data_IF_074132568880
#
_entry.id   IF_074132568880
#
_cell.length_a   1.000
_cell.length_b   1.000
_cell.length_c   1.000
_cell.angle_alpha   90.00
_cell.angle_beta   90.00
_cell.angle_gamma   90.00
#
_symmetry.space_group_name_H-M   'P 1'
#
loop_
_entity.id
_entity.type
_entity.pdbx_description
1 polymer ?
#
# COMPACT_ATOMS: atom_id res chain seq x y z
N UNK A 1 -29.35 9.39 2.23
CA UNK A 1 -28.29 9.68 1.16
C UNK A 1 -28.37 11.34 0.89
N UNK A 2 -27.65 11.83 1.66
CA UNK A 2 -27.40 13.17 1.11
C UNK A 2 -27.62 14.16 -0.28
N UNK A 3 -28.98 14.40 -0.92
CA UNK A 3 -28.65 15.29 -2.06
C UNK A 3 -28.52 16.90 -1.88
N UNK A 4 -27.23 17.57 -2.61
CA UNK A 4 -27.56 18.89 -2.56
C UNK A 4 -27.00 19.08 -3.54
N UNK A 5 -28.41 20.34 -4.18
CA UNK A 5 -28.59 21.11 -5.53
C UNK A 5 -27.84 22.28 -5.06
N UNK A 6 -26.34 22.45 -6.30
CA UNK A 6 -25.95 23.68 -6.40
C UNK A 6 -26.10 24.16 -7.55
N UNK A 7 -26.33 25.44 -7.93
CA UNK A 7 -26.17 25.59 -9.51
C UNK A 7 -26.80 24.76 -10.57
N UNK A 8 -27.98 24.39 -10.37
CA UNK A 8 -29.06 23.57 -11.10
C UNK A 8 -28.37 22.38 -11.18
N UNK A 9 -27.25 21.99 -10.36
CA UNK A 9 -26.84 20.26 -10.50
C UNK A 9 -27.10 19.81 -9.20
N UNK A 10 -27.46 18.50 -9.00
CA UNK A 10 -27.32 17.63 -7.75
C UNK A 10 -26.46 17.47 -7.78
N UNK A 11 -25.80 17.20 -6.36
CA UNK A 11 -24.17 16.30 -5.72
C UNK A 11 -24.63 15.30 -5.04
N UNK A 12 -24.08 14.36 -4.78
CA UNK A 12 -24.47 13.39 -3.07
C UNK A 12 -22.90 14.18 -2.69
N UNK A 13 -23.43 14.36 -1.45
CA UNK A 13 -21.84 14.81 -0.39
C UNK A 13 -21.84 13.39 0.56
N UNK A 14 -21.03 13.20 0.67
CA UNK A 14 -20.71 11.88 1.80
C UNK A 14 -19.35 11.96 2.16
N UNK A 15 -19.33 11.43 3.63
CA UNK A 15 -17.72 11.51 4.37
C UNK A 15 -16.90 10.28 3.37
N UNK A 16 -15.65 10.61 3.29
CA UNK A 16 -14.58 9.44 3.26
C UNK A 16 -14.85 8.19 4.09
N UNK A 17 -14.86 7.14 3.70
CA UNK A 17 -14.79 6.04 4.79
C UNK A 17 -13.14 6.12 5.16
N UNK A 18 -13.06 5.61 6.87
CA UNK A 18 -11.83 6.03 7.21
C UNK A 18 -10.58 4.78 6.21
N UNK A 19 -10.93 4.03 6.28
CA UNK A 19 -10.07 3.16 4.85
C UNK A 19 -9.41 3.68 4.12
N UNK A 20 -10.02 4.51 3.26
CA UNK A 20 -9.20 5.42 2.29
C UNK A 20 -8.78 6.40 2.71
N UNK A 21 -8.61 7.00 3.91
CA UNK A 21 -7.97 8.49 4.59
C UNK A 21 -6.35 7.99 4.07
N UNK A 22 -5.77 6.61 3.82
CA UNK A 22 -4.55 7.29 3.05
C UNK A 22 -4.44 7.41 2.08
N UNK A 23 -5.24 7.06 0.95
CA UNK A 23 -5.28 7.54 -0.29
C UNK A 23 -5.99 8.78 -1.27
N UNK A 24 -7.01 9.26 -0.13
CA UNK A 24 -7.88 10.13 0.24
C UNK A 24 -7.67 11.09 1.32
N UNK A 25 -7.02 12.28 1.18
CA UNK A 25 -6.54 13.15 2.56
C UNK A 25 -8.20 13.86 2.80
N UNK A 26 -9.11 13.99 1.80
CA UNK A 26 -10.14 14.94 2.13
C UNK A 26 -11.28 14.48 3.21
N UNK A 27 -12.03 14.69 4.13
CA UNK A 27 -12.53 14.58 4.89
C UNK A 27 -14.51 13.51 4.38
N UNK A 28 -14.38 14.81 3.17
CA UNK A 28 -15.79 13.92 2.68
C UNK A 28 -15.52 14.39 0.93
N UNK A 29 -16.11 13.92 0.70
CA UNK A 29 -16.34 14.07 -1.02
C UNK A 29 -17.62 14.50 -1.37
N UNK A 30 -17.21 15.42 -2.67
CA UNK A 30 -18.64 16.06 -3.29
C UNK A 30 -19.17 14.99 -5.01
N UNK A 31 -19.72 14.58 -5.09
CA UNK A 31 -19.72 14.17 -6.57
C UNK A 31 -21.12 14.70 -7.16
N UNK A 32 -20.26 15.27 -8.51
CA UNK A 32 -21.66 16.00 -8.85
C UNK A 32 -22.56 14.71 -9.90
N UNK A 33 -23.97 14.80 -10.03
CA UNK A 33 -24.88 13.78 -10.65
C UNK A 33 -25.42 14.18 -12.09
N UNK A 34 -24.35 15.82 -12.40
CA UNK A 34 -24.96 16.07 -13.68
C UNK A 34 -26.33 15.96 -14.01
N UNK A 35 -27.61 16.13 -13.44
CA UNK A 35 -28.57 16.36 -13.09
C UNK A 35 -29.17 17.95 -12.96
N UNK A 36 -30.18 18.22 -12.80
CA UNK A 36 -30.94 19.16 -11.77
C UNK A 36 -31.94 18.54 -11.54
N UNK A 37 -32.73 17.37 -12.49
CA UNK A 37 -33.66 16.45 -11.92
C UNK A 37 -33.63 15.46 -10.45
N UNK A 38 -34.44 15.48 -9.59
CA UNK A 38 -33.80 14.73 -8.23
C UNK A 38 -34.25 13.58 -8.51
N UNK A 39 -35.40 13.29 -9.16
CA UNK A 39 -35.91 11.47 -9.49
C UNK A 39 -34.30 11.39 -9.85
N UNK A 40 -33.84 11.86 -10.84
CA UNK A 40 -33.25 11.21 -12.05
C UNK A 40 -31.76 11.03 -10.97
N UNK A 41 -31.34 12.41 -9.70
CA UNK A 41 -30.66 12.49 -8.98
C UNK A 41 -30.46 10.79 -8.35
N UNK A 42 -31.61 10.47 -7.59
CA UNK A 42 -31.99 9.99 -6.15
C UNK A 42 -31.44 8.26 -7.62
N UNK A 43 -31.76 8.04 -8.71
CA UNK A 43 -31.65 6.50 -9.51
C UNK A 43 -30.08 6.96 -10.06
N UNK A 44 -29.11 8.11 -10.03
CA UNK A 44 -27.99 7.99 -10.60
C UNK A 44 -27.46 7.91 -8.95
N UNK A 45 -26.86 8.18 -7.87
CA UNK A 45 -26.69 8.39 -6.93
C UNK A 45 -25.93 6.80 -6.17
N UNK A 46 -26.78 6.00 -6.01
CA UNK A 46 -26.09 4.65 -6.04
C UNK A 46 -24.79 4.45 -6.85
N UNK A 47 -25.11 4.60 -7.91
CA UNK A 47 -24.28 4.03 -8.93
C UNK A 47 -22.77 5.13 -9.33
N UNK A 48 -23.00 6.51 -9.10
CA UNK A 48 -22.01 7.23 -8.77
C UNK A 48 -21.35 7.45 -7.30
N UNK A 49 -21.82 6.63 -6.61
CA UNK A 49 -21.09 6.63 -5.02
C UNK A 49 -20.39 5.15 -5.51
N UNK A 50 -20.82 4.70 -5.70
CA UNK A 50 -20.18 2.92 -6.18
C UNK A 50 -19.21 3.01 -7.22
N UNK A 51 -18.90 3.56 -8.39
CA UNK A 51 -17.64 3.67 -8.94
C UNK A 51 -17.01 5.06 -8.09
N UNK A 52 -17.30 5.34 -7.51
CA UNK A 52 -15.94 6.13 -6.54
C UNK A 52 -15.56 5.09 -5.67
N UNK A 53 -16.27 4.43 -4.68
CA UNK A 53 -15.64 3.47 -4.11
C UNK A 53 -14.72 2.58 -4.78
N UNK A 54 -15.40 2.07 -5.85
CA UNK A 54 -14.61 1.71 -6.73
C UNK A 54 -13.07 2.03 -7.15
N UNK A 55 -12.73 2.95 -7.56
CA UNK A 55 -11.92 3.87 -7.83
C UNK A 55 -10.84 4.09 -6.41
N UNK A 56 -11.61 4.06 -5.43
CA UNK A 56 -10.69 3.79 -4.16
C UNK A 56 -10.19 2.46 -3.83
N UNK A 57 -11.10 1.55 -4.24
CA UNK A 57 -10.44 0.34 -4.21
C UNK A 57 -8.94 -0.02 -4.94
N UNK A 58 -9.69 0.29 -6.11
CA UNK A 58 -8.18 -0.21 -7.15
C UNK A 58 -7.05 0.66 -7.28
N UNK A 59 -7.17 2.22 -6.45
CA UNK A 59 -5.72 2.93 -5.79
C UNK A 59 -5.18 2.93 -4.85
N UNK A 60 -6.09 1.57 -3.84
CA UNK A 60 -5.55 1.30 -2.34
C UNK A 60 -4.89 -0.47 -3.12
N UNK A 61 -5.22 -0.49 -4.01
CA UNK A 61 -4.88 -2.25 -4.28
C UNK A 61 -3.08 -1.59 -5.18
N UNK A 62 -3.27 -0.61 -6.20
CA UNK A 62 -1.91 -0.65 -6.87
C UNK A 62 -1.40 -0.26 -5.26
N UNK A 63 -1.45 0.69 -4.68
CA UNK A 63 -0.92 1.42 -3.81
C UNK A 63 -0.09 0.33 -2.91
N UNK A 64 -0.92 -1.16 -2.73
CA UNK A 64 -0.72 -2.17 -1.86
C UNK A 64 0.50 -3.06 -2.95
N UNK A 65 0.31 -3.32 -4.04
CA UNK A 65 0.77 -4.11 -4.93
C UNK A 65 2.85 -3.18 -5.37
N UNK A 66 2.35 -2.17 -5.26
CA UNK A 66 3.70 -1.41 -5.25
C UNK A 66 4.57 -1.64 -4.07
N UNK A 67 4.59 -1.28 -2.98
CA UNK A 67 4.80 -1.64 -2.06
C UNK A 67 5.46 -3.04 -1.38
N UNK A 68 4.64 -4.01 -2.20
CA UNK A 68 5.35 -5.48 -2.21
C UNK A 68 6.36 -5.58 -3.59
N UNK A 69 6.61 -4.83 -4.32
CA UNK A 69 7.15 -5.02 -5.46
C UNK A 69 8.65 -3.64 -4.96
N UNK A 70 8.81 -2.52 -3.73
CA UNK A 70 9.26 -2.14 -3.78
C UNK A 70 10.16 -2.91 -2.58
N UNK A 71 9.53 -3.37 -1.28
CA UNK A 71 9.96 -4.85 -0.15
C UNK A 71 10.81 -5.70 -1.38
N UNK A 72 10.09 -6.54 -2.27
CA UNK A 72 10.87 -7.47 -3.12
C UNK A 72 11.93 -6.55 -3.85
N UNK A 73 12.33 -5.76 -4.52
CA UNK A 73 13.84 -5.02 -4.75
C UNK A 73 14.84 -4.74 -3.87
N UNK A 74 13.67 -4.38 -2.57
CA UNK A 74 14.85 -4.21 -1.47
C UNK A 74 15.89 -5.60 -0.73
N UNK A 75 14.99 -6.90 -1.07
CA UNK A 75 15.54 -7.70 -1.03
C UNK A 75 17.05 -8.15 -1.57
N UNK A 76 16.18 -7.95 -2.92
CA UNK A 76 17.31 -7.96 -4.20
C UNK A 76 18.50 -7.55 -3.93
N UNK A 77 18.63 -6.15 -3.44
CA UNK A 77 19.50 -4.80 -3.52
C UNK A 77 20.63 -5.36 -2.10
N UNK A 78 19.74 -6.35 -0.93
CA UNK A 78 20.58 -6.98 0.01
C UNK A 78 20.95 -7.91 -0.51
N UNK A 79 20.42 -8.96 -1.08
CA UNK A 79 21.37 -10.21 -1.90
C UNK A 79 22.53 -9.79 -2.69
N UNK A 80 22.59 -9.14 -3.39
CA UNK A 80 23.46 -8.22 -4.59
C UNK A 80 24.59 -7.66 -3.90
N UNK A 81 24.13 -7.42 -2.57
CA UNK A 81 25.77 -6.47 -1.67
C UNK A 81 25.87 -7.40 -0.97
N UNK A 82 25.69 -9.07 -0.76
CA UNK A 82 25.91 -10.63 0.02
C UNK A 82 25.27 -10.73 1.04
N UNK A 83 24.19 -9.59 1.40
CA UNK A 83 23.32 -9.82 2.95
C UNK A 83 21.94 -10.63 2.30
N UNK A 84 22.09 -11.34 3.25
CA UNK A 84 20.43 -11.85 3.53
C UNK A 84 19.10 -10.69 4.46
N UNK A 85 18.58 -10.09 3.52
CA UNK A 85 17.58 -9.01 3.94
C UNK A 85 16.86 -9.48 5.48
N UNK A 86 17.26 -8.53 6.31
CA UNK A 86 16.68 -8.56 7.78
C UNK A 86 16.38 -7.16 8.07
N UNK A 87 15.39 -7.63 8.53
CA UNK A 87 14.77 -6.13 9.35
C UNK A 87 15.22 -5.54 10.32
N UNK A 88 15.08 -4.01 10.25
CA UNK A 88 15.91 -3.19 11.45
C UNK A 88 16.34 -3.71 12.93
N UNK A 89 15.12 -4.76 13.41
CA UNK A 89 15.08 -4.81 14.59
C UNK A 89 16.06 -5.80 14.67
N UNK A 90 15.91 -6.87 13.80
CA UNK A 90 16.54 -8.46 13.89
C UNK A 90 18.43 -7.51 13.10
N UNK A 91 18.68 -6.67 12.94
CA UNK A 91 20.03 -6.32 12.43
C UNK A 91 20.41 -5.46 13.60
N UNK A 92 19.89 -4.83 14.61
CA UNK A 92 19.99 -4.22 15.86
C UNK A 92 20.48 -5.24 16.67
N UNK A 93 19.76 -6.74 16.53
CA UNK A 93 20.00 -7.94 17.65
C UNK A 93 21.48 -8.56 16.49
N UNK A 94 22.12 -8.48 15.89
CA UNK A 94 23.08 -9.27 15.37
C UNK A 94 24.55 -9.20 16.21
N UNK A 95 25.31 -10.10 16.65
CA UNK A 95 26.48 -9.74 16.84
C UNK A 95 27.16 -8.40 16.53
N UNK A 96 28.21 -7.80 17.17
CA UNK A 96 28.49 -6.44 16.98
C UNK A 96 29.38 -6.01 15.74
N UNK A 97 29.86 -7.10 15.51
CA UNK A 97 30.94 -7.50 14.39
C UNK A 97 29.94 -7.73 12.98
N UNK A 98 29.53 -8.12 13.49
CA UNK A 98 28.29 -8.15 11.79
C UNK A 98 27.41 -7.24 11.61
N UNK A 99 26.62 -6.78 12.71
CA UNK A 99 26.11 -5.46 12.49
C UNK A 99 27.59 -4.20 12.18
N UNK A 100 28.54 -4.04 12.61
CA UNK A 100 29.42 -2.99 12.25
C UNK A 100 29.96 -3.24 10.41
N UNK A 101 29.95 -4.64 9.93
CA UNK A 101 30.35 -5.03 8.62
C UNK A 101 29.20 -3.93 7.78
N UNK A 102 27.56 -4.14 8.49
CA UNK A 102 26.80 -4.35 7.27
C UNK A 102 26.74 -2.84 7.28
N UNK A 103 26.93 -1.76 8.61
CA UNK A 103 26.62 -0.12 8.77
C UNK A 103 27.68 0.07 8.17
N UNK A 104 29.02 -0.46 7.99
CA UNK A 104 30.35 -0.08 6.88
C UNK A 104 30.52 0.02 5.24
N UNK A 105 29.37 -1.17 5.58
CA UNK A 105 29.10 -1.55 3.42
C UNK A 105 27.94 -0.62 3.27
N UNK A 106 27.01 -0.33 3.96
CA UNK A 106 25.82 0.85 4.22
C UNK A 106 27.13 2.45 3.76
N UNK A 107 27.61 2.80 4.64
CA UNK A 107 28.59 3.76 4.06
C UNK A 107 29.26 4.04 3.19
N UNK A 108 29.66 3.29 2.76
CA UNK A 108 30.65 2.88 1.30
C UNK A 108 29.88 3.21 0.26
N UNK A 109 28.19 3.68 0.03
CA UNK A 109 27.37 3.67 -0.85
C UNK A 109 27.56 5.18 -1.82
N UNK A 110 27.50 5.58 -2.47
CA UNK A 110 27.29 6.73 -2.90
C UNK A 110 26.38 6.54 -4.19
N UNK A 111 25.86 7.93 -4.57
CA UNK A 111 25.72 8.01 -5.96
C UNK A 111 23.23 8.45 -4.67
N UNK A 112 22.43 8.69 -6.12
CA UNK A 112 20.96 8.95 -5.92
C UNK A 112 20.09 7.60 -5.23
N UNK A 113 21.36 6.18 -5.73
CA UNK A 113 20.78 4.95 -5.11
C UNK A 113 20.96 4.46 -3.92
N UNK A 114 22.03 5.47 -3.36
CA UNK A 114 22.66 5.09 -2.04
C UNK A 114 21.46 4.77 -1.16
N UNK A 115 20.50 5.50 -0.67
CA UNK A 115 19.55 5.37 0.65
C UNK A 115 19.07 4.76 0.30
N UNK A 116 18.38 4.30 -0.72
CA UNK A 116 17.35 2.52 -1.20
C UNK A 116 18.93 1.63 -0.68
N UNK A 117 19.82 1.49 -1.10
CA UNK A 117 20.66 0.19 -0.84
C UNK A 117 21.05 0.35 0.24
N UNK A 118 21.64 1.70 1.20
CA UNK A 118 21.58 1.43 2.68
C UNK A 118 20.41 1.00 3.16
N UNK A 119 19.30 1.12 2.83
CA UNK A 119 17.98 0.88 3.91
C UNK A 119 17.58 -0.78 3.47
N UNK A 120 18.16 -1.24 2.70
CA UNK A 120 17.57 -2.84 1.77
C UNK A 120 18.84 -3.24 2.98
N UNK A 121 20.18 -3.01 3.16
CA UNK A 121 21.14 -3.83 3.21
C UNK A 121 20.83 -3.44 5.08
N UNK A 122 20.67 -2.00 6.03
CA UNK A 122 20.26 -2.17 7.30
C UNK A 122 19.00 -2.63 7.34
N UNK A 123 18.00 -3.18 6.85
CA UNK A 123 16.22 -3.35 7.06
C UNK A 123 15.44 -2.36 7.27
N UNK A 124 16.02 -0.71 6.59
CA UNK A 124 15.27 0.23 6.76
C UNK A 124 13.84 0.03 5.40
N UNK A 125 13.70 -1.56 4.74
CA UNK A 125 12.37 -1.01 3.84
C UNK A 125 11.55 -1.34 4.21
N UNK A 126 10.36 -1.11 4.10
CA UNK A 126 9.33 -1.09 5.40
C UNK A 126 8.63 -2.53 4.41
N UNK A 127 8.07 -3.30 5.73
CA UNK A 127 7.52 -4.82 5.03
C UNK A 127 6.06 -4.28 5.02
N UNK A 128 5.39 -4.52 4.03
CA UNK A 128 4.37 -4.28 3.65
C UNK A 128 3.19 -5.46 4.40
N UNK A 129 2.57 -5.00 5.11
CA UNK A 129 1.18 -5.34 5.70
C UNK A 129 0.84 -6.47 4.71
N UNK A 130 0.74 -7.84 5.11
CA UNK A 130 0.38 -8.66 4.90
C UNK A 130 -1.66 -8.80 5.37
N UNK A 131 -2.33 -9.10 4.05
CA UNK A 131 -3.59 -8.57 4.22
C UNK A 131 -3.96 -10.45 4.84
N UNK A 132 -5.12 -10.63 5.48
CA UNK A 132 -5.71 -12.00 5.76
C UNK A 132 -6.09 -12.77 4.71
N UNK A 133 -6.54 -12.47 3.29
CA UNK A 133 -6.82 -13.07 2.14
C UNK A 133 -5.61 -13.84 1.42
N UNK A 134 -4.43 -12.88 1.59
CA UNK A 134 -3.36 -13.03 1.09
C UNK A 134 -2.30 -14.38 2.04
N UNK A 135 -2.94 -13.96 3.46
CA UNK A 135 -2.25 -15.19 4.20
C UNK A 135 -2.96 -16.08 3.69
N UNK A 136 -4.43 -16.34 3.80
CA UNK A 136 -4.83 -17.58 3.10
C UNK A 136 -4.20 -18.15 1.46
N UNK A 137 -4.05 -17.61 1.08
CA UNK A 137 -3.14 -17.84 -0.33
C UNK A 137 -1.82 -18.60 -0.18
N UNK A 138 -1.01 -18.62 0.53
CA UNK A 138 0.72 -18.40 1.09
C UNK A 138 0.03 -19.61 1.90
N UNK A 139 -0.99 -19.54 3.01
CA UNK A 139 -0.80 -21.49 3.57
C UNK A 139 -1.34 -22.80 2.63
N UNK A 140 -2.28 -21.80 1.91
CA UNK A 140 -2.14 -22.88 0.94
C UNK A 140 -0.95 -23.40 -0.13
N UNK A 141 -0.38 -22.75 -0.23
CA UNK A 141 0.53 -22.89 -1.25
C UNK A 141 1.59 -23.51 -0.94
N UNK A 142 1.88 -23.38 1.06
CA UNK A 142 2.95 -23.53 1.63
C UNK A 142 2.78 -25.22 2.01
N UNK A 143 0.88 -25.38 2.07
CA UNK A 143 0.74 -26.63 2.87
C UNK A 143 0.43 -27.32 1.37
N UNK A 144 0.04 -27.10 0.04
CA UNK A 144 0.47 -28.14 -0.85
C UNK A 144 2.16 -28.66 -0.75
N UNK A 145 3.08 -28.34 -0.20
CA UNK A 145 3.93 -28.81 -0.11
C UNK A 145 4.05 -29.56 0.79
N UNK A 146 3.77 -29.84 1.94
CA UNK A 146 3.16 -30.99 2.93
C UNK A 146 2.47 -31.90 2.52
N UNK A 147 1.73 -31.86 1.51
CA UNK A 147 0.64 -32.81 1.25
C UNK A 147 0.87 -33.69 0.77
N UNK A 148 1.80 -33.68 0.06
CA UNK A 148 2.47 -34.41 -1.37
C UNK A 148 3.54 -35.23 -0.47
N UNK A 149 3.31 -35.82 0.86
CA UNK A 149 4.27 -36.85 1.39
C UNK A 149 4.26 -37.97 0.90
#
# INVERSE_FOLDING_TARGET
>A
MNLILRNRTFHIVRRVPKRYAPIEPRKQVWISLHTDSKTVAEQKAPTAWAHMVEGWEASLAGATDDAERRFAAAKELAAVRGYSYLPADRVAQLPREKLLERVESALKLNGDAAEIEARAVLGGAREPGIKISKALELYWTFAKQDTLG
#
